data_IF_359888652123
#
_entry.id   IF_359888652123
#
_cell.length_a   1.000
_cell.length_b   1.000
_cell.length_c   1.000
_cell.angle_alpha   90.00
_cell.angle_beta   90.00
_cell.angle_gamma   90.00
#
_symmetry.space_group_name_H-M   'P 1'
#
loop_
_entity.id
_entity.type
_entity.pdbx_description
1 polymer ?
#
# COMPACT_ATOMS: atom_id res chain seq x y z
N UNK A 1 43.76 35.87 -32.88
CA UNK A 1 42.99 35.19 -33.92
C UNK A 1 43.26 33.55 -32.92
N UNK A 2 42.35 33.17 -32.28
CA UNK A 2 40.66 33.35 -31.97
C UNK A 2 40.36 32.21 -32.01
N UNK A 3 40.11 31.29 -31.02
CA UNK A 3 38.52 30.59 -30.69
C UNK A 3 38.77 28.89 -30.72
N UNK A 4 39.14 28.62 -29.43
CA UNK A 4 38.57 26.78 -29.36
C UNK A 4 37.30 26.37 -29.99
N UNK A 5 36.95 24.93 -30.62
CA UNK A 5 35.97 24.84 -30.79
C UNK A 5 35.89 23.07 -30.73
N UNK A 6 35.02 22.02 -30.52
CA UNK A 6 33.47 22.42 -30.05
C UNK A 6 33.19 21.63 -29.25
N UNK A 7 32.39 21.70 -28.16
CA UNK A 7 31.50 20.77 -27.16
C UNK A 7 31.04 19.73 -28.13
N UNK A 8 30.48 18.11 -27.76
CA UNK A 8 29.46 17.35 -27.57
C UNK A 8 28.38 18.42 -27.86
N UNK A 9 27.57 17.67 -29.22
CA UNK A 9 25.74 17.83 -29.52
C UNK A 9 25.40 17.11 -28.64
N UNK A 10 25.04 17.32 -27.50
CA UNK A 10 24.07 17.03 -27.09
C UNK A 10 22.93 17.50 -26.93
N UNK A 11 21.73 16.20 -27.84
CA UNK A 11 20.21 17.00 -28.19
C UNK A 11 19.25 17.20 -26.62
N UNK A 12 18.84 17.97 -26.89
CA UNK A 12 17.62 18.58 -26.11
C UNK A 12 16.79 17.46 -25.94
N UNK A 13 16.38 16.81 -24.88
CA UNK A 13 15.77 15.61 -24.52
C UNK A 13 14.67 16.80 -23.99
N UNK A 14 13.28 16.79 -24.40
CA UNK A 14 12.33 18.01 -23.76
C UNK A 14 12.03 17.16 -22.31
N UNK A 15 12.41 17.73 -21.72
CA UNK A 15 11.88 17.69 -20.74
C UNK A 15 9.83 18.43 -20.73
N UNK A 16 9.27 17.04 -19.94
CA UNK A 16 7.57 17.83 -19.78
C UNK A 16 7.71 18.85 -18.65
N UNK A 17 6.91 20.13 -19.12
CA UNK A 17 6.72 20.81 -18.09
C UNK A 17 5.69 20.15 -16.88
N UNK A 18 5.51 19.81 -15.96
CA UNK A 18 4.47 19.27 -15.41
C UNK A 18 3.91 20.94 -14.49
N UNK A 19 2.86 21.35 -15.01
CA UNK A 19 2.06 22.04 -14.26
C UNK A 19 1.28 21.56 -13.25
N UNK A 20 1.62 22.11 -12.31
CA UNK A 20 1.52 21.55 -10.79
C UNK A 20 0.09 22.28 -10.73
N UNK A 21 -1.06 22.34 -11.40
CA UNK A 21 -2.22 22.93 -11.29
C UNK A 21 -3.41 21.83 -11.23
N UNK A 22 -3.35 21.25 -10.29
CA UNK A 22 -5.39 20.82 -10.66
C UNK A 22 -5.03 19.74 -9.31
N UNK A 23 -6.26 19.69 -7.74
CA UNK A 23 -6.76 18.64 -7.12
C UNK A 23 -7.69 18.32 -7.74
N UNK A 24 -7.29 17.17 -8.62
CA UNK A 24 -9.04 16.27 -8.96
C UNK A 24 -8.10 15.20 -8.22
N UNK A 25 -9.81 14.37 -8.02
CA UNK A 25 -9.52 13.35 -7.09
C UNK A 25 -8.51 12.45 -7.75
N UNK A 26 -7.34 11.57 -7.31
CA UNK A 26 -6.26 10.86 -7.58
C UNK A 26 -7.18 9.33 -8.26
N UNK A 27 -7.34 9.90 -9.47
CA UNK A 27 -8.00 8.63 -9.75
C UNK A 27 -6.50 7.36 -10.13
N UNK A 28 -6.89 6.70 -9.05
CA UNK A 28 -5.51 5.86 -8.61
C UNK A 28 -5.16 4.53 -9.82
N UNK A 29 -6.27 4.29 -10.93
CA UNK A 29 -6.17 3.38 -11.68
C UNK A 29 -4.93 3.99 -12.87
N UNK A 30 -5.03 5.04 -13.31
CA UNK A 30 -3.86 5.80 -14.34
C UNK A 30 -2.36 5.27 -13.47
N UNK A 31 -2.23 5.06 -12.16
CA UNK A 31 -0.82 5.06 -11.91
C UNK A 31 -0.36 3.14 -11.76
N UNK A 32 -1.37 2.37 -12.00
CA UNK A 32 -1.00 1.16 -12.31
C UNK A 32 -0.66 0.50 -13.82
N UNK A 33 0.46 0.48 -14.09
CA UNK A 33 0.63 0.37 -15.61
C UNK A 33 0.21 -1.30 -16.01
N UNK A 34 -0.42 -1.92 -16.91
CA UNK A 34 -0.83 -2.96 -17.50
C UNK A 34 -0.66 -3.80 -17.16
N UNK A 35 -1.54 -4.45 -15.60
CA UNK A 35 -1.47 -5.88 -15.66
C UNK A 35 -1.94 -5.95 -14.00
N UNK A 36 -3.13 -4.82 -13.50
CA UNK A 36 -3.45 -5.73 -12.34
C UNK A 36 -5.22 -6.27 -12.82
N UNK A 37 -4.61 -7.21 -12.80
CA UNK A 37 -6.09 -8.64 -13.30
C UNK A 37 -6.99 -8.47 -12.33
N UNK A 38 -7.50 -7.88 -12.18
CA UNK A 38 -8.75 -7.66 -11.68
C UNK A 38 -9.07 -9.02 -10.59
N UNK A 39 -9.21 -8.91 -10.11
CA UNK A 39 -9.06 -10.62 -8.81
C UNK A 39 -10.40 -10.24 -8.48
N UNK A 40 -11.20 -11.29 -8.90
CA UNK A 40 -12.38 -11.28 -8.25
C UNK A 40 -12.44 -11.60 -6.63
N UNK A 41 -13.54 -11.13 -6.00
CA UNK A 41 -13.93 -11.42 -4.47
C UNK A 41 -13.66 -12.39 -3.93
N UNK A 42 -13.69 -13.54 -4.50
CA UNK A 42 -13.30 -15.14 -3.78
C UNK A 42 -12.07 -15.30 -4.27
N UNK A 43 -11.36 -14.52 -4.79
CA UNK A 43 -9.76 -14.76 -4.68
C UNK A 43 -9.32 -15.03 -3.51
N UNK A 44 -8.11 -15.73 -3.46
CA UNK A 44 -7.32 -16.77 -2.38
C UNK A 44 -7.07 -15.72 -1.63
N UNK A 45 -6.12 -14.66 -2.35
CA UNK A 45 -5.71 -13.46 -1.75
C UNK A 45 -6.83 -12.87 -0.74
N UNK A 46 -7.86 -12.76 -0.82
CA UNK A 46 -8.87 -12.15 0.04
C UNK A 46 -9.28 -12.97 1.10
N UNK A 47 -8.89 -14.22 1.12
CA UNK A 47 -9.40 -14.71 1.86
C UNK A 47 -9.23 -14.61 3.50
N UNK A 48 -9.38 -14.70 4.89
CA UNK A 48 -9.17 -14.44 6.14
C UNK A 48 -8.11 -15.26 6.69
N UNK A 49 -6.78 -15.09 7.15
CA UNK A 49 -6.06 -15.81 7.43
C UNK A 49 -5.89 -16.01 9.03
N UNK A 50 -6.23 -17.88 9.57
CA UNK A 50 -6.14 -17.78 11.22
C UNK A 50 -7.91 -16.84 11.67
N UNK A 51 -8.88 -16.61 10.59
CA UNK A 51 -10.09 -15.65 10.97
C UNK A 51 -9.94 -14.71 10.58
N UNK A 52 -8.81 -14.05 10.63
CA UNK A 52 -8.76 -12.49 10.59
C UNK A 52 -8.54 -12.08 8.99
N UNK A 53 -9.93 -11.64 8.65
CA UNK A 53 -9.96 -10.69 7.32
C UNK A 53 -9.27 -9.41 6.99
N UNK A 54 -9.00 -8.90 6.15
CA UNK A 54 -8.47 -7.84 5.38
C UNK A 54 -9.08 -6.28 6.30
N UNK A 55 -10.56 -6.14 6.42
CA UNK A 55 -11.17 -5.75 7.07
C UNK A 55 -10.99 -5.88 9.07
N UNK A 56 -11.11 -6.79 9.59
CA UNK A 56 -10.73 -6.55 10.66
C UNK A 56 -9.09 -6.15 11.16
N UNK A 57 -7.74 -6.55 10.37
CA UNK A 57 -6.51 -5.89 10.43
C UNK A 57 -6.98 -4.90 9.95
N UNK A 58 -7.44 -4.23 8.91
CA UNK A 58 -7.30 -3.02 8.80
C UNK A 58 -7.96 -1.82 10.33
N UNK A 59 -9.34 -2.33 10.58
CA UNK A 59 -9.98 -2.12 12.00
C UNK A 59 -9.01 -1.76 13.21
N UNK A 60 -8.09 -3.15 13.27
CA UNK A 60 -7.28 -3.35 14.39
C UNK A 60 -6.16 -2.27 14.49
N UNK A 61 -5.74 -1.97 12.92
CA UNK A 61 -4.72 -0.92 12.57
C UNK A 61 -5.43 0.58 12.75
N UNK A 62 -6.55 0.87 12.45
CA UNK A 62 -6.80 1.96 12.82
C UNK A 62 -7.02 1.98 14.86
N UNK A 63 -7.68 0.91 15.16
CA UNK A 63 -7.73 1.42 16.94
C UNK A 63 -6.40 1.47 17.78
N UNK A 64 -5.52 1.01 16.87
CA UNK A 64 -4.11 0.65 17.33
C UNK A 64 -3.31 1.49 17.21
N UNK A 65 -3.45 2.83 16.11
CA UNK A 65 -3.44 3.80 15.64
C UNK A 65 -3.90 5.05 16.66
N UNK A 66 -4.89 4.94 16.78
CA UNK A 66 -5.22 5.53 17.32
C UNK A 66 -5.14 5.84 19.31
N UNK A 67 -4.43 5.05 19.16
CA UNK A 67 -4.01 4.49 20.78
C UNK A 67 -2.27 4.63 20.49
N UNK A 68 -1.91 5.11 19.76
CA UNK A 68 -0.60 5.80 19.26
C UNK A 68 -0.04 4.34 18.89
N UNK A 69 -0.29 2.79 18.97
CA UNK A 69 0.42 1.91 18.22
C UNK A 69 0.96 1.42 17.16
N UNK A 70 1.83 1.66 16.66
CA UNK A 70 2.20 1.66 15.29
C UNK A 70 3.38 0.13 14.88
N UNK A 71 3.24 -0.29 16.09
CA UNK A 71 4.62 -1.70 16.46
C UNK A 71 3.57 -2.59 16.27
N UNK A 72 4.05 -3.91 15.56
CA UNK A 72 3.39 -5.24 15.64
C UNK A 72 3.16 -6.20 16.81
N UNK A 73 4.16 -5.72 17.78
CA UNK A 73 3.98 -6.62 18.47
C UNK A 73 2.56 -5.59 20.08
N UNK A 74 2.69 -4.47 19.91
CA UNK A 74 1.40 -3.27 19.70
C UNK A 74 0.23 -3.92 19.50
N UNK A 75 -0.29 -4.27 18.29
CA UNK A 75 -0.86 -4.59 17.53
C UNK A 75 -1.85 -5.91 18.13
N UNK A 76 -0.97 -6.74 18.49
CA UNK A 76 -0.94 -8.39 18.89
C UNK A 76 -1.61 -8.02 20.30
N UNK A 77 -0.89 -6.62 21.11
CA UNK A 77 -1.87 -6.97 22.52
C UNK A 77 -3.04 -6.25 22.27
N UNK A 78 -3.48 -5.20 21.09
CA UNK A 78 -4.63 -4.78 21.22
C UNK A 78 -5.36 -6.08 21.04
N UNK A 79 -5.04 -6.94 19.68
CA UNK A 79 -6.08 -8.31 19.29
C UNK A 79 -5.73 -8.91 20.44
N UNK A 80 -5.24 -9.32 21.76
CA UNK A 80 -5.63 -10.06 22.12
C UNK A 80 -6.27 -9.63 23.44
N UNK A 81 -6.89 -8.21 23.51
CA UNK A 81 -7.83 -7.67 24.48
C UNK A 81 -8.79 -7.55 23.99
N UNK A 82 -9.45 -8.02 22.85
CA UNK A 82 -10.25 -8.28 21.62
C UNK A 82 -10.52 -9.42 22.09
N UNK A 83 -9.70 -10.43 22.25
CA UNK A 83 -9.98 -11.98 22.45
C UNK A 83 -9.32 -13.07 21.31
N UNK A 84 -8.12 -12.09 20.62
CA UNK A 84 -7.83 -13.23 19.83
C UNK A 84 -6.05 -13.78 20.26
N UNK A 85 -5.91 -15.07 19.91
CA UNK A 85 -4.96 -15.36 19.68
C UNK A 85 -3.75 -15.13 19.61
N UNK A 86 -2.65 -14.61 20.07
CA UNK A 86 -1.69 -14.11 19.82
C UNK A 86 -0.82 -14.44 18.52
N UNK A 87 -0.80 -15.62 18.62
CA UNK A 87 0.30 -16.38 17.57
C UNK A 87 -0.18 -16.36 16.25
N UNK A 88 -1.68 -16.52 16.38
CA UNK A 88 -2.62 -17.12 15.35
C UNK A 88 -2.92 -15.36 14.61
N UNK A 89 -2.86 -14.21 15.50
CA UNK A 89 -2.71 -13.03 14.98
C UNK A 89 -1.57 -12.67 14.29
N UNK A 90 -0.42 -12.98 14.86
CA UNK A 90 1.07 -12.97 14.44
C UNK A 90 0.96 -13.82 12.80
N UNK A 91 0.31 -14.32 12.98
CA UNK A 91 0.69 -15.54 11.46
C UNK A 91 -0.73 -14.37 10.38
N UNK A 92 -1.71 -13.95 10.91
CA UNK A 92 -2.08 -13.53 10.05
C UNK A 92 -1.81 -12.25 9.42
N UNK A 93 -1.19 -11.71 10.45
CA UNK A 93 -0.13 -10.16 10.47
C UNK A 93 0.67 -10.62 9.04
N UNK A 94 1.73 -11.25 9.45
CA UNK A 94 2.41 -11.70 8.58
C UNK A 94 1.92 -11.86 7.28
N UNK A 95 1.18 -13.12 7.33
CA UNK A 95 0.49 -13.17 5.62
C UNK A 95 -0.14 -12.37 4.61
N UNK A 96 -0.87 -11.45 5.59
CA UNK A 96 -1.24 -10.17 5.40
C UNK A 96 -0.10 -8.99 4.98
N UNK A 97 1.13 -9.16 5.52
CA UNK A 97 1.74 -8.23 5.12
C UNK A 97 2.63 -8.82 3.75
N UNK A 98 3.06 -9.95 3.73
CA UNK A 98 3.40 -10.71 2.39
C UNK A 98 2.11 -10.81 1.39
N UNK A 99 0.98 -10.28 1.45
CA UNK A 99 -0.05 -10.44 0.44
C UNK A 99 0.01 -8.69 0.35
N UNK A 100 -0.14 -7.77 0.90
CA UNK A 100 -0.04 -6.80 0.50
C UNK A 100 1.13 -6.42 -0.37
N UNK A 101 2.55 -6.78 0.06
CA UNK A 101 3.58 -7.01 -0.34
C UNK A 101 3.84 -7.22 -2.25
N UNK A 102 2.77 -8.37 -2.15
CA UNK A 102 2.58 -9.14 -3.61
C UNK A 102 1.26 -8.35 -4.05
N UNK A 103 0.95 -8.08 -3.76
CA UNK A 103 -0.57 -6.81 -4.79
C UNK A 103 -0.48 -5.86 -3.74
N UNK A 104 -0.13 -5.05 -4.99
CA UNK A 104 -0.73 -3.92 -5.34
C UNK A 104 -2.81 -3.27 -4.71
N UNK A 105 -3.27 -4.07 -5.33
CA UNK A 105 -4.54 -4.06 -4.76
C UNK A 105 -5.03 -4.39 -3.41
N UNK A 106 -3.65 -5.16 -2.82
CA UNK A 106 -4.67 -5.81 -1.56
C UNK A 106 -3.97 -4.69 -0.50
N UNK A 107 -2.60 -3.73 -0.74
CA UNK A 107 -2.69 -2.53 -0.32
C UNK A 107 -3.58 -1.68 -0.30
N UNK A 108 -3.71 -1.08 -1.85
CA UNK A 108 -4.56 -0.16 -1.93
C UNK A 108 -6.31 -0.07 -0.95
N UNK A 109 -6.58 -1.73 -1.20
CA UNK A 109 -7.60 -1.81 -0.42
C UNK A 109 -7.93 -1.71 1.28
N UNK A 110 -6.54 -1.62 1.75
CA UNK A 110 -6.18 -1.84 2.94
C UNK A 110 -6.07 -0.07 3.34
N UNK A 111 -5.26 0.59 2.56
CA UNK A 111 -5.08 2.04 2.93
C UNK A 111 -7.12 2.23 2.88
N UNK A 112 -7.74 1.98 1.97
CA UNK A 112 -9.15 2.82 1.90
C UNK A 112 -10.31 2.12 3.12
N UNK A 113 -9.37 1.03 3.87
CA UNK A 113 -10.16 0.80 4.64
C UNK A 113 -9.67 1.58 6.22
N UNK A 114 -8.40 1.67 5.80
CA UNK A 114 -7.73 3.10 6.50
C UNK A 114 -8.34 4.41 6.68
N UNK A 115 -8.91 4.59 6.07
CA UNK A 115 -9.43 6.36 5.61
C UNK A 115 -8.04 7.21 4.93
N UNK A 116 -7.65 6.61 4.02
CA UNK A 116 -6.68 7.35 2.88
C UNK A 116 -7.26 7.55 1.62
#
# INVERSE_FOLDING_TARGET
MGRRVGKRKEAPISLPSVDARTAGPIDLAALAGPSTRSRGAEDPIWQPIHGISLQDYARLAREAQARGIVDQAGMIRVAKELGWHPGETKAAFDGWAVRIGQSVEVGQQFRMLLGF
#
